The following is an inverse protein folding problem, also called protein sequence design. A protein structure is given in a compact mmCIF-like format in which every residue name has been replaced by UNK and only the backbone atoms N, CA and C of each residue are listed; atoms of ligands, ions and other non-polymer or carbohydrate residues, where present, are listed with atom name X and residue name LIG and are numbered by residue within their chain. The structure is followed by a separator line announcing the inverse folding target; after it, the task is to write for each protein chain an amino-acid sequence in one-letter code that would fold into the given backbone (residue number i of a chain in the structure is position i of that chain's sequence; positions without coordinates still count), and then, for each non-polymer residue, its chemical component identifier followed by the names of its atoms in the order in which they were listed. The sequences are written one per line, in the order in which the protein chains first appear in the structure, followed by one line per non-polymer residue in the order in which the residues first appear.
data_IF_489292267080
#
_entry.id   IF_489292267080
#
_cell.length_a   1.000
_cell.length_b   1.000
_cell.length_c   1.000
_cell.angle_alpha   90.00
_cell.angle_beta   90.00
_cell.angle_gamma   90.00
#
_symmetry.space_group_name_H-M   'P 1'
#
loop_
_entity.id
_entity.type
_entity.pdbx_description
1 polymer ?
#
# COMPACT_ATOMS: atom_id res chain seq x y z
N UNK A 1 22.29 -13.44 3.88
CA UNK A 1 23.35 -13.43 3.07
C UNK A 1 23.31 -11.61 2.29
N UNK A 2 23.10 -11.48 1.47
CA UNK A 2 23.53 -10.54 0.44
C UNK A 2 23.09 -9.21 1.47
N UNK A 3 21.66 -9.26 2.32
CA UNK A 3 21.46 -7.42 2.80
C UNK A 3 22.69 -7.44 4.35
N UNK A 4 23.51 -8.54 4.80
CA UNK A 4 24.31 -8.37 5.98
C UNK A 4 25.54 -8.05 5.64
N UNK A 5 25.68 -8.34 4.27
CA UNK A 5 26.87 -7.42 3.38
C UNK A 5 27.05 -6.38 3.23
N UNK A 6 26.12 -5.42 3.26
CA UNK A 6 25.65 -4.42 3.16
C UNK A 6 24.77 -3.92 1.60
N UNK A 7 24.93 -5.27 0.54
CA UNK A 7 23.57 -4.85 -0.59
C UNK A 7 22.49 -4.75 -0.18
N UNK A 8 22.26 -4.16 -1.57
CA UNK A 8 20.47 -3.87 -1.08
C UNK A 8 19.88 -5.36 -2.13
N UNK A 9 19.70 -6.31 -1.74
CA UNK A 9 18.51 -7.50 -2.69
C UNK A 9 17.37 -6.69 -2.52
N UNK A 10 16.59 -7.63 -3.89
CA UNK A 10 15.37 -7.44 -4.25
C UNK A 10 14.90 -8.61 -4.37
N UNK A 11 14.04 -8.69 -3.64
CA UNK A 11 13.26 -10.35 -4.21
C UNK A 11 11.74 -9.94 -4.98
N UNK A 12 12.08 -10.25 -6.20
CA UNK A 12 10.77 -9.66 -7.27
C UNK A 12 10.18 -11.69 -7.06
N UNK A 13 8.99 -11.16 -6.61
CA UNK A 13 7.97 -12.64 -6.44
C UNK A 13 6.46 -12.01 -6.48
N UNK A 14 5.83 -13.01 -6.74
CA UNK A 14 4.28 -13.00 -6.77
C UNK A 14 3.88 -12.86 -5.61
N UNK A 15 2.79 -12.39 -5.13
CA UNK A 15 2.03 -12.44 -3.95
C UNK A 15 1.41 -13.72 -3.44
N UNK A 16 1.04 -14.53 -4.12
CA UNK A 16 0.54 -15.80 -4.19
C UNK A 16 1.77 -16.87 -3.60
N UNK A 17 2.84 -16.91 -4.13
CA UNK A 17 4.04 -17.54 -3.96
C UNK A 17 4.64 -17.12 -2.81
N UNK A 18 4.76 -16.16 -2.38
CA UNK A 18 5.30 -15.65 -1.33
C UNK A 18 4.87 -15.95 0.07
N UNK A 19 3.82 -16.39 -0.02
CA UNK A 19 3.12 -17.03 0.99
C UNK A 19 4.07 -18.62 1.75
N UNK A 20 4.42 -19.34 0.77
CA UNK A 20 5.22 -20.27 0.89
C UNK A 20 6.30 -20.08 1.95
N UNK A 21 7.09 -19.11 1.76
CA UNK A 21 8.14 -18.71 1.79
C UNK A 21 7.78 -17.56 3.29
N UNK A 22 7.06 -17.25 3.75
CA UNK A 22 6.45 -16.61 5.29
C UNK A 22 7.53 -16.75 6.60
N UNK A 23 7.56 -17.90 6.44
CA UNK A 23 8.53 -18.50 7.59
C UNK A 23 9.91 -17.69 7.77
N UNK A 24 10.41 -17.72 6.29
CA UNK A 24 11.96 -17.09 6.05
C UNK A 24 11.59 -15.91 6.00
N UNK A 25 10.63 -14.87 5.72
CA UNK A 25 10.22 -13.44 5.58
C UNK A 25 10.61 -13.09 7.17
N UNK A 26 10.00 -14.01 8.19
CA UNK A 26 9.67 -13.74 9.41
C UNK A 26 11.20 -13.77 10.04
N UNK A 27 12.02 -15.01 9.51
CA UNK A 27 12.93 -15.59 10.70
C UNK A 27 14.28 -15.12 10.17
N UNK A 28 14.38 -14.86 8.79
CA UNK A 28 15.76 -14.46 8.30
C UNK A 28 15.79 -13.05 7.46
N UNK A 29 14.57 -12.58 7.48
CA UNK A 29 14.60 -11.03 7.54
C UNK A 29 13.84 -10.48 8.11
N UNK A 30 12.24 -10.40 9.11
CA UNK A 30 12.31 -9.35 9.98
C UNK A 30 12.34 -9.17 11.05
N UNK A 31 12.57 -10.22 11.79
CA UNK A 31 13.43 -10.49 13.19
C UNK A 31 14.80 -10.08 13.32
N UNK A 32 15.29 -9.90 11.85
CA UNK A 32 17.00 -9.58 12.47
C UNK A 32 16.99 -8.16 11.35
N UNK A 33 15.67 -7.68 11.07
CA UNK A 33 15.68 -6.34 11.00
C UNK A 33 16.39 -6.16 9.52
N UNK A 34 16.65 -7.05 8.43
CA UNK A 34 17.17 -6.99 7.49
C UNK A 34 16.66 -6.23 6.42
N UNK A 35 17.81 -5.48 5.71
CA UNK A 35 16.99 -4.54 4.78
C UNK A 35 16.99 -5.57 3.20
N UNK A 36 15.89 -6.12 3.49
CA UNK A 36 15.45 -6.55 2.18
C UNK A 36 14.64 -5.97 1.39
N UNK A 37 14.51 -6.06 0.00
CA UNK A 37 13.23 -5.09 -0.66
C UNK A 37 12.34 -6.55 -1.29
N UNK A 38 11.21 -6.52 -1.30
CA UNK A 38 10.37 -7.16 -1.63
C UNK A 38 9.62 -6.26 -2.95
N UNK A 39 9.62 -7.07 -4.03
CA UNK A 39 8.96 -6.42 -5.26
C UNK A 39 7.66 -7.71 -5.38
N UNK A 40 6.62 -7.04 -4.90
CA UNK A 40 5.61 -7.99 -4.95
C UNK A 40 4.43 -8.25 -6.15
N UNK A 41 4.79 -8.45 -7.31
CA UNK A 41 4.16 -8.55 -8.32
C UNK A 41 2.73 -9.54 -8.07
N UNK A 42 1.28 -9.60 -8.71
CA UNK A 42 0.19 -9.91 -9.23
C UNK A 42 -0.20 -9.43 -7.56
N UNK A 43 -0.33 -8.36 -7.23
CA UNK A 43 -1.10 -8.03 -6.14
C UNK A 43 -2.25 -7.69 -6.22
N UNK A 44 -3.37 -8.66 -5.35
CA UNK A 44 -4.45 -8.46 -5.80
C UNK A 44 -5.36 -9.48 -6.32
N UNK A 45 -6.54 -8.93 -7.35
CA UNK A 45 -7.04 -9.85 -8.35
C UNK A 45 -6.25 -10.23 -9.95
N UNK A 46 -5.93 -11.32 -10.30
CA UNK A 46 -5.29 -11.30 -10.64
C UNK A 46 -6.06 -11.74 -12.61
N UNK A 47 -7.40 -11.61 -12.32
CA UNK A 47 -8.34 -12.05 -13.92
C UNK A 47 -7.74 -13.69 -14.29
N UNK A 48 -7.27 -13.23 -15.59
CA UNK A 48 -7.11 -14.69 -15.94
C UNK A 48 -5.83 -16.13 -15.35
N UNK A 49 -4.94 -15.57 -14.41
CA UNK A 49 -3.97 -16.16 -14.22
C UNK A 49 -5.22 -17.32 -12.88
N UNK A 50 -6.13 -16.76 -12.90
CA UNK A 50 -7.20 -17.45 -12.09
C UNK A 50 -6.96 -17.58 -9.96
N UNK A 51 -8.04 -18.30 -9.80
CA UNK A 51 -7.73 -18.21 -8.48
C UNK A 51 -6.44 -18.63 -7.42
N UNK A 52 -5.98 -19.36 -8.21
CA UNK A 52 -4.40 -20.17 -7.29
C UNK A 52 -3.52 -18.47 -7.18
N UNK A 53 -3.41 -17.57 -8.27
CA UNK A 53 -2.68 -16.72 -8.17
C UNK A 53 -3.33 -15.25 -7.67
N UNK A 54 -4.38 -15.32 -7.29
CA UNK A 54 -4.88 -14.36 -6.27
C UNK A 54 -3.98 -13.83 -5.17
N UNK A 55 -3.92 -12.57 -5.65
CA UNK A 55 -2.73 -11.76 -4.42
C UNK A 55 -3.05 -10.98 -3.41
N UNK A 56 -3.84 -11.53 -2.25
CA UNK A 56 -4.92 -11.25 -1.32
C UNK A 56 -4.50 -11.00 -0.37
N UNK A 57 -3.57 -11.94 0.17
CA UNK A 57 -2.51 -12.46 1.55
C UNK A 57 -1.54 -11.18 1.92
N UNK A 58 -0.89 -11.03 1.59
CA UNK A 58 1.03 -9.89 1.16
C UNK A 58 0.48 -9.06 2.37
N UNK A 59 -0.22 -8.15 2.12
CA UNK A 59 -0.64 -7.08 3.21
C UNK A 59 -1.09 -7.38 4.62
N UNK A 60 -1.89 -8.57 5.07
CA UNK A 60 -2.29 -8.54 5.93
C UNK A 60 -1.21 -9.10 6.69
N UNK A 61 -0.37 -10.70 6.40
CA UNK A 61 1.00 -11.25 6.66
C UNK A 61 1.99 -10.24 6.89
N UNK A 62 2.39 -9.29 6.29
CA UNK A 62 3.45 -8.27 6.20
C UNK A 62 3.28 -7.18 6.87
N UNK A 63 2.15 -6.82 7.35
CA UNK A 63 1.98 -5.73 8.44
C UNK A 63 1.74 -6.15 9.75
N UNK A 64 1.90 -7.25 10.15
CA UNK A 64 2.05 -7.78 11.51
C UNK A 64 3.28 -7.99 11.67
N UNK A 65 4.70 -8.02 10.72
CA UNK A 65 5.72 -7.86 10.96
C UNK A 65 6.68 -6.78 12.04
N UNK A 66 7.13 -6.96 12.63
CA UNK A 66 7.89 -6.17 13.46
C UNK A 66 8.70 -5.31 12.24
N UNK A 67 8.95 -3.66 12.14
CA UNK A 67 9.33 -2.84 11.43
C UNK A 67 9.63 -2.63 9.65
N UNK A 68 8.71 -3.91 9.90
CA UNK A 68 8.40 -3.88 8.02
C UNK A 68 7.25 -2.54 7.31
N UNK A 69 7.99 -2.21 6.28
CA UNK A 69 7.46 -1.32 5.88
C UNK A 69 6.48 -1.64 4.24
N UNK A 70 5.24 -1.61 4.54
CA UNK A 70 4.25 -2.09 3.61
C UNK A 70 3.54 -0.83 2.30
N UNK A 71 3.88 -0.87 1.22
CA UNK A 71 3.72 -0.15 0.39
C UNK A 71 2.73 -1.02 -0.81
N UNK A 72 1.94 -0.02 -1.16
CA UNK A 72 0.83 -0.33 -2.77
C UNK A 72 0.83 0.74 -3.67
N UNK A 73 1.46 0.77 -4.80
CA UNK A 73 1.46 1.52 -6.23
C UNK A 73 -0.19 1.65 -6.49
N UNK A 74 -0.75 2.76 -6.30
CA UNK A 74 -2.17 3.06 -7.06
C UNK A 74 -1.78 3.28 -8.63
N UNK A 75 -0.45 3.71 -9.11
CA UNK A 75 -0.19 3.48 -10.68
C UNK A 75 1.42 3.45 -11.03
N UNK A 76 1.59 3.45 -12.04
CA UNK A 76 3.16 3.39 -12.48
C UNK A 76 4.40 4.05 -12.64
N UNK A 77 3.47 5.47 -11.74
CA UNK A 77 4.34 6.45 -11.41
C UNK A 77 4.65 6.44 -10.07
N UNK A 78 3.78 5.81 -8.97
CA UNK A 78 3.44 5.37 -7.82
C UNK A 78 4.73 4.46 -8.01
N UNK A 79 4.81 3.18 -8.32
CA UNK A 79 5.56 2.03 -8.01
C UNK A 79 7.34 2.91 -8.86
N UNK A 80 7.07 3.90 -9.45
CA UNK A 80 8.36 4.29 -9.85
C UNK A 80 9.34 5.11 -8.28
N UNK A 81 8.08 6.11 -7.85
CA UNK A 81 8.26 6.63 -6.50
C UNK A 81 8.84 5.38 -5.04
N UNK A 82 8.02 4.01 -5.36
CA UNK A 82 7.99 3.52 -4.12
C UNK A 82 9.84 2.54 -4.54
N UNK A 83 9.58 2.45 -5.99
CA UNK A 83 11.35 1.58 -5.84
C UNK A 83 12.38 2.79 -5.49
N UNK A 84 12.47 3.52 -5.86
CA UNK A 84 13.14 5.05 -5.17
C UNK A 84 13.29 5.23 -3.85
N UNK A 85 12.48 5.11 -3.49
CA UNK A 85 12.16 5.21 -1.72
C UNK A 85 12.55 3.77 -0.96
N UNK A 86 12.89 3.08 -2.00
CA UNK A 86 12.97 1.32 -1.26
C UNK A 86 14.61 1.40 -0.77
N UNK A 87 14.99 1.80 -2.34
CA UNK A 87 16.82 2.25 -2.27
C UNK A 87 17.15 2.93 -0.73
N UNK A 88 16.61 3.75 0.03
CA UNK A 88 16.89 4.18 1.03
C UNK A 88 16.70 3.71 2.26
N UNK A 89 15.75 2.58 2.21
CA UNK A 89 15.43 2.16 3.42
C UNK A 89 16.72 1.00 3.49
N UNK A 90 17.77 1.15 4.16
CA UNK A 90 18.83 0.47 4.73
C UNK A 90 18.84 -0.17 6.44
N UNK A 91 17.67 -0.07 6.95
CA UNK A 91 17.91 -0.27 8.22
C UNK A 91 16.63 -1.60 8.87
N UNK A 92 15.84 -1.72 8.06
CA UNK A 92 14.55 -2.74 7.74
C UNK A 92 14.01 -2.86 7.18
N UNK A 93 13.49 -3.97 6.77
CA UNK A 93 12.71 -4.59 5.42
C UNK A 93 11.49 -4.12 5.28
N UNK A 94 10.95 -3.71 3.45
CA UNK A 94 10.13 -3.15 2.92
C UNK A 94 9.50 -4.48 1.80
N UNK A 95 8.32 -3.54 1.48
CA UNK A 95 7.67 -4.29 0.67
C UNK A 95 7.18 -3.38 -0.25
N UNK A 96 7.19 -3.48 -1.88
CA UNK A 96 5.79 -2.32 -2.37
C UNK A 96 5.18 -3.67 -3.84
N UNK A 97 4.17 -3.51 -3.23
CA UNK A 97 3.12 -4.26 -4.60
C UNK A 97 1.96 -3.54 -5.66
N UNK A 98 2.03 -4.19 -6.46
CA UNK A 98 1.74 -3.82 -7.62
C UNK A 98 0.85 -5.05 -8.40
N UNK A 99 -0.29 -4.71 -9.14
CA UNK A 99 -1.22 -5.49 -9.92
C UNK A 99 -0.25 -5.72 -11.46
N UNK A 100 -1.47 -7.72 -11.16
CA UNK A 100 -0.92 -7.65 -13.22
C UNK A 100 -1.67 -6.78 -13.95
N UNK A 101 -0.88 -6.16 -14.79
CA UNK A 101 -2.24 -5.20 -15.54
C UNK A 101 -1.01 -4.39 -16.63
N UNK A 102 -1.92 -3.57 -17.43
CA UNK A 102 -0.89 -2.18 -18.18
C UNK A 102 -1.25 -1.32 -17.29
N UNK A 103 -0.82 -0.49 -17.18
CA UNK A 103 -0.50 1.07 -16.45
C UNK A 103 -1.17 1.67 -17.40
N UNK A 104 -1.93 2.73 -16.63
CA UNK A 104 -2.54 3.67 -16.90
C UNK A 104 -2.28 4.87 -18.02
N UNK A 105 -0.72 5.07 -18.17
CA UNK A 105 -0.16 5.67 -18.70
C UNK A 105 0.22 7.51 -18.01
N UNK A 106 0.45 7.16 -16.54
CA UNK A 106 0.65 8.40 -15.93
C UNK A 106 2.23 8.79 -16.32
N UNK A 107 2.47 9.75 -16.19
CA UNK A 107 3.63 10.81 -16.25
C UNK A 107 4.60 9.95 -15.05
N UNK A 108 5.37 9.39 -15.82
CA UNK A 108 7.03 8.93 -14.53
C UNK A 108 7.21 10.22 -14.17
N UNK A 109 7.67 9.75 -12.62
CA UNK A 109 8.48 11.08 -12.04
C UNK A 109 9.81 10.85 -12.14
N UNK A 110 10.68 11.56 -11.99
CA UNK A 110 12.29 11.70 -11.78
C UNK A 110 12.73 10.56 -11.09
N UNK A 111 14.31 9.96 -11.31
CA UNK A 111 14.62 8.92 -10.83
C UNK A 111 15.05 9.37 -9.62
N UNK A 112 14.79 10.71 -9.02
CA UNK A 112 15.76 10.94 -7.68
C UNK A 112 14.26 11.51 -6.79
N UNK A 113 12.86 10.82 -7.16
CA UNK A 113 11.73 11.56 -6.87
C UNK A 113 11.35 10.27 -5.57
N UNK A 114 10.87 10.78 -4.21
CA UNK A 114 10.57 9.62 -3.42
C UNK A 114 9.76 10.00 -2.71
N UNK A 115 9.35 9.03 -1.74
CA UNK A 115 8.15 9.59 -1.29
C UNK A 115 8.44 9.37 0.70
N UNK A 116 7.42 10.13 1.47
CA UNK A 116 7.99 10.41 2.68
C UNK A 116 7.39 9.29 3.31
N UNK A 117 7.83 8.18 3.99
CA UNK A 117 7.44 6.71 4.62
C UNK A 117 6.14 7.06 6.09
N UNK A 118 5.52 6.49 5.06
CA UNK A 118 3.81 6.63 6.34
C UNK A 118 3.32 7.97 5.71
N UNK A 119 3.30 8.16 4.67
CA UNK A 119 2.59 9.50 4.32
C UNK A 119 1.97 9.44 3.03
N UNK A 120 0.48 9.64 2.86
CA UNK A 120 -0.46 9.54 2.32
C UNK A 120 -0.77 10.71 1.45
N UNK A 121 -1.51 10.58 0.30
CA UNK A 121 -1.28 11.70 -0.37
C UNK A 121 -3.28 12.02 -0.84
N UNK A 122 -3.54 13.25 -0.72
CA UNK A 122 -4.89 13.57 -0.77
C UNK A 122 -5.03 14.02 -2.44
N UNK A 123 -5.77 13.31 -3.18
CA UNK A 123 -5.77 13.32 -4.34
C UNK A 123 -7.02 14.46 -4.54
N UNK A 124 -7.66 14.61 -3.85
CA UNK A 124 -8.93 15.80 -3.68
C UNK A 124 -9.72 15.46 -2.64
N UNK A 125 -9.91 16.78 -2.65
CA UNK A 125 -10.48 17.62 -1.07
C UNK A 125 -12.08 17.61 -1.33
N UNK A 126 -12.96 17.12 -0.52
CA UNK A 126 -14.11 17.09 -0.76
C UNK A 126 -14.70 17.36 1.38
N UNK A 127 -16.00 17.21 1.08
CA UNK A 127 -16.82 16.86 2.51
C UNK A 127 -17.31 15.81 2.50
N UNK A 128 -18.09 15.49 4.33
CA UNK A 128 -18.72 14.11 4.33
C UNK A 128 -18.02 12.91 4.21
N UNK A 129 -17.22 12.46 3.06
CA UNK A 129 -17.00 11.09 2.82
C UNK A 129 -15.66 11.50 2.71
N UNK A 130 -14.65 10.63 3.71
CA UNK A 130 -13.09 10.33 3.00
C UNK A 130 -13.05 8.76 1.92
N UNK A 131 -12.66 8.72 1.02
CA UNK A 131 -11.89 7.63 0.60
C UNK A 131 -10.68 7.38 0.97
N UNK A 132 -10.20 6.51 1.60
CA UNK A 132 -8.48 5.88 1.63
C UNK A 132 -8.45 4.79 0.60
N UNK A 133 -8.07 5.21 -0.29
CA UNK A 133 -7.54 4.26 -1.46
C UNK A 133 -6.26 3.42 -1.31
N UNK A 134 -6.12 2.41 -0.82
CA UNK A 134 -4.48 1.34 -0.88
C UNK A 134 -4.52 0.65 -2.17
N UNK A 135 -3.65 1.19 -2.96
CA UNK A 135 -3.22 0.65 -4.71
C UNK A 135 -3.83 0.99 -5.74
N UNK A 136 -4.10 -0.15 -6.25
CA UNK A 136 -3.99 0.18 -8.01
C UNK A 136 -6.03 0.50 -8.15
N UNK A 137 -6.99 0.51 -7.36
CA UNK A 137 -7.91 0.97 -7.36
C UNK A 137 -8.15 2.34 -7.16
N UNK A 138 -7.52 3.20 -7.48
CA UNK A 138 -7.66 4.65 -7.23
C UNK A 138 -8.38 5.34 -8.23
N UNK A 139 -7.93 4.55 -9.26
CA UNK A 139 -8.71 5.37 -11.28
C UNK A 139 -10.12 4.88 -10.74
N UNK A 140 -10.54 3.91 -10.54
CA UNK A 140 -11.76 3.33 -10.21
C UNK A 140 -12.53 4.59 -8.86
N UNK A 141 -11.83 4.84 -8.57
CA UNK A 141 -12.12 5.45 -7.32
C UNK A 141 -12.43 7.08 -7.79
N UNK A 142 -11.91 7.53 -8.73
CA UNK A 142 -11.67 8.56 -8.94
C UNK A 142 -13.01 8.99 -10.04
N UNK A 143 -13.19 7.58 -10.89
CA UNK A 143 -14.31 7.80 -11.71
C UNK A 143 -16.03 7.41 -10.76
N UNK A 144 -15.07 6.85 -9.83
CA UNK A 144 -16.94 7.29 -8.76
C UNK A 144 -17.01 8.51 -8.47
N UNK A 145 -16.09 8.66 -7.67
CA UNK A 145 -16.21 10.52 -6.92
C UNK A 145 -16.46 11.51 -7.78
N UNK A 146 -16.77 11.19 -9.41
CA UNK A 146 -17.11 12.01 -10.48
C UNK A 146 -18.14 11.73 -10.63
N UNK A 147 -18.85 10.52 -10.67
CA UNK A 147 -20.44 10.20 -10.77
C UNK A 147 -20.34 10.54 -9.33
N UNK A 148 -20.22 10.70 -8.61
CA UNK A 148 -20.83 10.93 -7.00
C UNK A 148 -20.56 12.93 -7.69
N UNK A 149 -19.61 13.59 -7.73
CA UNK A 149 -19.90 14.91 -8.32
C UNK A 149 -21.17 15.64 -8.88
N UNK A 150 -21.31 14.71 -9.82
CA UNK A 150 -22.61 15.20 -10.84
C UNK A 150 -23.91 15.13 -10.13
N UNK A 151 -24.04 14.17 -9.12
CA UNK A 151 -25.24 14.43 -8.38
C UNK A 151 -24.82 15.02 -6.93
N UNK A 152 -23.94 16.08 -6.93
CA UNK A 152 -23.90 17.41 -6.00
C UNK A 152 -23.03 16.95 -4.50
N UNK A 153 -22.52 15.51 -4.35
CA UNK A 153 -21.95 15.15 -3.40
C UNK A 153 -20.10 14.88 -3.61
N UNK A 154 -19.81 16.24 -3.22
CA UNK A 154 -18.36 16.26 -3.14
C UNK A 154 -17.44 15.41 -1.96
N UNK A 155 -16.37 14.55 -2.54
CA UNK A 155 -16.07 13.84 -1.05
C UNK A 155 -14.42 13.60 -1.16
N UNK A 156 -13.70 13.57 -0.65
CA UNK A 156 -12.53 13.24 -0.65
C UNK A 156 -11.41 12.34 -0.77
N UNK A 157 -10.59 12.32 -1.48
CA UNK A 157 -9.84 11.02 -2.04
C UNK A 157 -8.64 10.95 -1.68
N UNK A 158 -8.28 10.19 -1.26
CA UNK A 158 -6.60 10.10 -0.51
C UNK A 158 -5.64 8.60 -1.28
N UNK A 159 -4.61 9.22 -2.03
CA UNK A 159 -3.97 7.73 -1.90
C UNK A 159 -3.22 7.14 -0.89
N UNK A 160 -3.35 6.30 0.02
CA UNK A 160 -2.87 5.81 1.03
C UNK A 160 -1.64 5.45 1.10
N UNK A 161 -1.22 4.84 -0.12
CA UNK A 161 0.00 4.79 -0.28
C UNK A 161 1.06 3.65 0.43
N UNK A 162 1.24 3.62 2.26
CA UNK A 162 1.74 2.56 3.09
C UNK A 162 0.43 1.88 3.63
N UNK A 163 0.43 0.85 4.01
CA UNK A 163 -0.40 0.20 5.31
C UNK A 163 0.25 0.06 6.37
N UNK A 164 2.08 0.28 6.15
CA UNK A 164 2.68 0.11 7.32
C UNK A 164 3.93 1.16 6.87
N UNK A 165 3.94 2.09 7.56
CA UNK A 165 3.34 2.59 8.84
C UNK A 165 1.91 3.10 8.25
N UNK A 166 1.02 3.74 8.76
CA UNK A 166 -0.09 4.10 8.75
C UNK A 166 0.16 5.27 8.31
N UNK A 167 -0.30 6.58 7.97
CA UNK A 167 -0.36 8.08 7.83
C UNK A 167 -1.64 8.88 9.07
N UNK A 168 -0.60 8.43 10.31
CA UNK A 168 -2.28 8.45 11.92
C UNK A 168 -2.51 9.81 11.67
N UNK A 169 -1.76 10.76 11.45
CA UNK A 169 -2.00 12.28 11.11
C UNK A 169 -3.15 12.80 10.62
N UNK A 170 -3.18 12.20 9.33
CA UNK A 170 -4.13 12.28 8.49
C UNK A 170 -5.05 11.71 8.54
N UNK A 171 -5.15 10.31 8.94
CA UNK A 171 -6.65 9.48 8.97
C UNK A 171 -6.87 9.98 10.06
N UNK A 172 -6.43 10.83 11.06
CA UNK A 172 -6.98 11.49 12.61
C UNK A 172 -8.09 12.33 11.84
N UNK A 173 -7.08 13.19 11.32
CA UNK A 173 -7.60 14.30 10.66
C UNK A 173 -9.01 14.33 10.27
N UNK A 174 -8.84 13.14 9.08
CA UNK A 174 -10.26 13.14 8.12
C UNK A 174 -11.60 12.30 9.23
N UNK A 175 -10.92 12.01 9.77
CA UNK A 175 -12.05 10.91 10.91
C UNK A 175 -12.64 12.32 11.70
N UNK A 176 -11.80 13.21 12.25
CA UNK A 176 -12.43 14.41 12.88
C UNK A 176 -13.41 15.05 12.14
N UNK A 177 -12.99 15.18 10.61
CA UNK A 177 -13.50 16.31 9.78
C UNK A 177 -14.56 15.84 9.04
N UNK A 178 -14.90 14.24 8.51
CA UNK A 178 -15.86 13.29 7.71
C UNK A 178 -16.67 12.88 8.39
N UNK A 179 -17.75 12.81 7.68
CA UNK A 179 -19.09 11.80 8.78
C UNK A 179 -18.79 10.55 8.35
N UNK A 180 -18.08 10.22 7.39
CA UNK A 180 -17.82 8.79 7.42
C UNK A 180 -16.37 8.66 6.32
N UNK A 181 -15.48 7.27 6.85
CA UNK A 181 -13.93 6.96 6.19
C UNK A 181 -14.46 5.66 5.29
N UNK A 182 -13.85 5.59 3.99
CA UNK A 182 -14.27 4.48 3.71
C UNK A 182 -13.14 3.96 2.93
N UNK A 183 -12.08 2.82 3.49
CA UNK A 183 -11.52 1.90 2.79
C UNK A 183 -11.48 1.33 2.01
N UNK A 184 -10.71 1.52 0.60
CA UNK A 184 -10.69 0.49 -0.59
C UNK A 184 -9.35 -0.19 -0.60
N UNK A 185 -9.18 -1.36 -0.79
CA UNK A 185 -8.42 -1.97 -0.62
C UNK A 185 -8.27 -3.42 -1.63
N UNK A 186 -7.61 -4.19 -2.64
CA UNK A 186 -7.71 -5.16 -3.20
C UNK A 186 -6.80 -6.50 -1.96
N UNK A 187 -7.20 -6.55 -0.78
CA UNK A 187 -6.96 -7.61 0.17
C UNK A 187 -8.10 -8.08 0.72
N UNK A 188 -7.56 -8.59 1.80
CA UNK A 188 -8.48 -10.06 2.89
C UNK A 188 -8.40 -8.88 4.06
N UNK A 189 -9.37 -9.37 4.99
CA UNK A 189 -9.56 -8.92 6.60
C UNK A 189 -7.98 -9.68 7.25
N UNK A 190 -7.85 -7.87 7.79
CA UNK A 190 -6.10 -8.34 8.75
C UNK A 190 -5.44 -7.40 7.52
N UNK A 191 -5.97 -6.48 6.24
CA UNK A 191 -5.43 -5.69 5.37
C UNK A 191 -5.50 -4.45 5.87
N UNK A 192 -5.08 -3.12 5.14
CA UNK A 192 -5.27 -1.81 5.17
C UNK A 192 -6.15 -1.14 6.13
N UNK A 193 -7.96 -1.69 5.61
CA UNK A 193 -8.65 -1.27 6.29
C UNK A 193 -8.85 -1.69 7.54
N UNK A 194 -8.25 -2.64 8.25
CA UNK A 194 -8.48 -3.47 9.64
C UNK A 194 -7.41 -2.75 10.53
N UNK A 195 -6.51 -1.99 9.75
CA UNK A 195 -5.23 -1.09 10.56
C UNK A 195 -5.83 0.04 10.69
N UNK A 196 -6.73 0.67 9.70
CA UNK A 196 -6.89 1.98 9.94
C UNK A 196 -8.25 2.01 11.15
N UNK A 197 -9.11 0.77 11.27
CA UNK A 197 -10.39 0.52 11.96
C UNK A 197 -9.25 -0.09 13.56
N UNK A 198 -8.39 -0.27 13.22
CA UNK A 198 -7.78 -0.54 14.49
C UNK A 198 -7.35 0.74 15.09
N UNK A 199 -6.72 1.71 14.74
CA UNK A 199 -5.81 2.81 15.07
C UNK A 199 -6.82 3.91 15.24
N UNK A 200 -7.91 3.88 14.49
CA UNK A 200 -8.93 4.80 14.85
C UNK A 200 -9.81 4.34 16.12
N UNK A 201 -10.12 3.04 16.47
CA UNK A 201 -10.48 2.56 17.86
C UNK A 201 -9.50 2.49 19.08
N UNK A 202 -8.57 2.24 18.87
CA UNK A 202 -7.61 3.10 19.63
C UNK A 202 -7.74 4.28 20.42
N UNK A 203 -7.92 5.27 19.26
CA UNK A 203 -7.99 6.30 19.28
C UNK A 203 -9.70 7.17 20.22
N UNK A 204 -10.64 5.85 20.13
CA UNK A 204 -11.86 6.16 20.71
C UNK A 204 -12.93 6.55 19.40
N UNK A 205 -12.67 6.42 18.76
CA UNK A 205 -13.19 6.56 17.02
C UNK A 205 -14.04 5.64 16.54
#
# INVERSE_FOLDING_TARGET
GLATENFKPYAAIYSTFLQRAYDQVVHDVAIQSLPVRFAIDRAGLVGADGPTHAGSFDTTYLSTLPNFVVMAASDEAELVRMINTSTEINDRPCAFRYPRGIGIGSILPSINEKLEIGKSKIIQEGKKLAILNFGARLNETLKAAENLKKKGVNITIVDARFAKPLDESLIWQLASTHEAIVTIEEGSIGGFGSHVVDFLSKKGL
#
